data_IF_071839066841
#
_entry.id   IF_071839066841
#
_cell.length_a   1.000
_cell.length_b   1.000
_cell.length_c   1.000
_cell.angle_alpha   90.00
_cell.angle_beta   90.00
_cell.angle_gamma   90.00
#
_symmetry.space_group_name_H-M   'P 1'
#
loop_
_entity.id
_entity.type
_entity.pdbx_description
1 polymer ?
#
# COMPACT_ATOMS: atom_id res chain seq x y z
N UNK A 1 26.41 31.98 -38.83
CA UNK A 1 27.05 30.79 -37.94
C UNK A 1 27.03 31.13 -36.45
N UNK A 2 27.26 32.27 -36.07
CA UNK A 2 26.51 32.75 -34.49
C UNK A 2 25.50 32.05 -33.61
N UNK A 3 24.56 32.39 -34.97
CA UNK A 3 23.13 32.34 -34.36
C UNK A 3 22.47 31.26 -34.25
N UNK A 4 22.94 29.99 -35.57
CA UNK A 4 23.01 28.72 -35.29
C UNK A 4 23.54 27.72 -33.87
N UNK A 5 24.92 28.19 -33.85
CA UNK A 5 25.06 27.99 -32.82
C UNK A 5 24.63 27.94 -31.38
N UNK A 6 23.97 29.10 -31.30
CA UNK A 6 23.22 29.61 -29.89
C UNK A 6 21.68 28.61 -30.00
N UNK A 7 21.25 28.94 -31.30
CA UNK A 7 19.92 28.04 -31.44
C UNK A 7 20.33 26.13 -31.18
N UNK A 8 21.31 25.88 -31.51
CA UNK A 8 21.26 24.20 -31.01
C UNK A 8 21.64 24.40 -29.63
N UNK A 9 22.48 25.25 -28.89
CA UNK A 9 22.65 25.07 -27.59
C UNK A 9 21.90 25.28 -26.87
N UNK A 10 20.84 26.32 -27.54
CA UNK A 10 19.19 26.55 -26.56
C UNK A 10 18.26 25.06 -26.49
N UNK A 11 18.34 24.32 -27.36
CA UNK A 11 18.10 22.93 -27.91
C UNK A 11 18.52 22.16 -27.42
N UNK A 12 19.67 21.78 -27.05
CA UNK A 12 20.29 20.90 -26.57
C UNK A 12 20.16 21.10 -25.12
N UNK A 13 20.49 22.07 -24.12
CA UNK A 13 20.20 22.80 -22.81
C UNK A 13 18.42 22.02 -22.67
N UNK A 14 17.53 22.35 -23.19
CA UNK A 14 15.95 22.18 -23.05
C UNK A 14 16.01 21.21 -23.12
N UNK A 15 16.41 20.07 -24.51
CA UNK A 15 16.19 18.60 -24.20
C UNK A 15 17.05 17.72 -22.73
N UNK A 16 17.94 18.69 -22.15
CA UNK A 16 19.04 17.73 -20.96
C UNK A 16 17.92 17.87 -20.49
N UNK A 17 17.73 19.18 -19.82
CA UNK A 17 16.22 19.16 -18.59
C UNK A 17 15.22 18.63 -18.85
N UNK A 18 14.58 18.29 -20.20
CA UNK A 18 13.39 17.53 -20.31
C UNK A 18 13.96 15.89 -20.26
N UNK A 19 14.91 15.58 -20.48
CA UNK A 19 15.23 14.08 -19.78
C UNK A 19 15.63 13.58 -18.66
N UNK A 20 16.22 14.72 -18.11
CA UNK A 20 16.18 14.55 -16.28
C UNK A 20 15.38 14.66 -15.62
N UNK A 21 14.11 15.91 -16.52
CA UNK A 21 12.95 15.70 -15.81
C UNK A 21 12.22 14.51 -15.57
N UNK A 22 12.02 13.96 -17.06
CA UNK A 22 11.26 12.54 -17.71
C UNK A 22 12.13 11.29 -16.46
N UNK A 23 13.31 11.82 -16.31
CA UNK A 23 14.21 10.80 -15.19
C UNK A 23 13.50 10.57 -13.48
N UNK A 24 13.61 11.89 -13.12
CA UNK A 24 13.45 12.22 -12.06
C UNK A 24 11.14 11.57 -12.04
N UNK A 25 10.61 11.87 -12.60
CA UNK A 25 9.23 11.47 -12.99
C UNK A 25 9.01 10.24 -12.71
N UNK A 26 10.00 9.22 -13.78
CA UNK A 26 10.15 7.52 -13.98
C UNK A 26 10.67 7.21 -12.44
N UNK A 27 11.42 7.95 -11.76
CA UNK A 27 12.04 7.27 -10.38
C UNK A 27 10.57 7.80 -9.33
N UNK A 28 10.19 8.79 -9.74
CA UNK A 28 9.14 9.04 -8.28
C UNK A 28 7.70 7.94 -8.43
N UNK A 29 7.41 7.62 -9.79
CA UNK A 29 5.82 6.90 -10.03
C UNK A 29 6.45 4.79 -9.93
N UNK A 30 7.81 5.25 -9.73
CA UNK A 30 8.09 3.46 -9.99
C UNK A 30 8.21 2.45 -8.76
N UNK A 31 8.16 3.56 -7.78
CA UNK A 31 8.81 3.18 -6.13
C UNK A 31 7.85 2.52 -5.58
N UNK A 32 6.41 2.68 -5.51
CA UNK A 32 5.44 2.07 -5.01
C UNK A 32 4.35 1.40 -5.48
N UNK A 33 4.09 2.18 -6.93
CA UNK A 33 3.25 1.18 -8.07
C UNK A 33 4.22 0.25 -8.60
N UNK A 34 3.08 -0.93 -8.78
CA UNK A 34 3.42 -2.11 -9.62
C UNK A 34 3.75 -1.58 -11.33
N UNK A 35 4.26 -2.51 -11.66
CA UNK A 35 4.44 -2.23 -13.14
C UNK A 35 2.76 -2.76 -13.82
N UNK A 36 2.47 -3.51 -13.69
CA UNK A 36 1.20 -3.84 -13.89
C UNK A 36 0.45 -4.57 -13.21
N UNK A 37 -1.02 -4.08 -12.91
CA UNK A 37 -2.00 -3.86 -12.04
C UNK A 37 -3.40 -4.55 -12.63
N UNK A 38 -3.72 -5.53 -12.16
CA UNK A 38 -5.05 -6.21 -12.69
C UNK A 38 -6.14 -5.30 -11.55
N UNK A 39 -6.89 -4.28 -11.98
CA UNK A 39 -8.37 -3.71 -11.09
C UNK A 39 -9.35 -4.42 -11.34
N UNK A 40 -10.61 -4.06 -10.76
CA UNK A 40 -11.95 -4.39 -11.31
C UNK A 40 -12.06 -3.44 -12.44
N UNK A 41 -13.16 -4.11 -13.64
CA UNK A 41 -13.67 -2.76 -14.24
C UNK A 41 -14.56 -1.94 -13.54
N UNK A 42 -15.53 -2.86 -12.46
CA UNK A 42 -16.76 -1.77 -11.70
C UNK A 42 -16.38 -2.63 -10.77
N UNK A 43 -17.34 -1.64 -9.33
CA UNK A 43 -16.81 -1.91 -8.27
C UNK A 43 -15.54 -1.48 -7.69
N UNK A 44 -15.69 -1.74 -6.29
CA UNK A 44 -14.43 -2.13 -5.29
C UNK A 44 -13.01 -3.61 -5.24
N UNK A 45 -13.94 -4.45 -5.65
CA UNK A 45 -13.53 -5.58 -5.84
C UNK A 45 -13.83 -6.72 -6.53
N UNK A 46 -13.10 -7.61 -6.72
CA UNK A 46 -13.22 -8.71 -7.62
C UNK A 46 -13.21 -9.92 -7.07
N UNK A 47 -13.81 -11.43 -7.62
CA UNK A 47 -13.33 -12.49 -7.14
C UNK A 47 -12.38 -12.90 -7.67
N UNK A 48 -10.83 -13.08 -6.47
CA UNK A 48 -10.07 -13.80 -6.94
C UNK A 48 -9.92 -15.22 -6.58
N UNK A 49 -10.55 -16.38 -7.51
CA UNK A 49 -10.25 -17.83 -7.58
C UNK A 49 -9.01 -18.42 -7.95
N UNK A 50 -8.67 -19.59 -6.81
CA UNK A 50 -7.01 -20.43 -7.37
C UNK A 50 -6.91 -20.79 -9.23
N UNK A 51 -7.93 -21.13 -9.49
CA UNK A 51 -7.45 -21.42 -11.01
C UNK A 51 -7.55 -20.29 -11.68
N UNK A 52 -8.29 -19.04 -11.38
CA UNK A 52 -7.86 -17.61 -12.25
C UNK A 52 -6.35 -17.57 -11.55
N UNK A 53 -6.07 -17.26 -10.43
CA UNK A 53 -4.35 -17.05 -10.07
C UNK A 53 -3.72 -17.78 -10.87
N UNK A 54 -3.88 -19.10 -10.82
CA UNK A 54 -2.98 -20.53 -11.43
C UNK A 54 -3.08 -20.09 -12.46
N UNK A 55 -4.16 -19.24 -13.62
CA UNK A 55 -3.84 -18.94 -15.34
C UNK A 55 -2.79 -18.07 -15.18
N UNK A 56 -3.22 -16.78 -14.27
CA UNK A 56 -2.04 -15.79 -14.53
C UNK A 56 -0.38 -16.08 -14.23
N UNK A 57 -0.14 -16.89 -13.44
CA UNK A 57 0.93 -16.99 -13.22
C UNK A 57 1.78 -18.50 -14.54
N UNK A 58 0.69 -19.09 -14.78
CA UNK A 58 0.99 -19.53 -16.23
C UNK A 58 1.14 -18.78 -17.47
N UNK A 59 1.58 -17.22 -17.60
CA UNK A 59 1.58 -16.09 -18.33
C UNK A 59 2.83 -15.87 -18.80
N UNK A 60 3.08 -16.04 -19.59
CA UNK A 60 5.06 -15.74 -19.62
C UNK A 60 5.16 -14.28 -19.53
N UNK A 61 6.34 -14.27 -19.15
CA UNK A 61 6.35 -12.89 -18.24
C UNK A 61 6.01 -12.56 -16.91
N UNK A 62 5.19 -12.86 -16.19
CA UNK A 62 4.57 -12.88 -15.27
C UNK A 62 5.68 -13.77 -14.11
N UNK A 63 6.30 -13.09 -13.21
CA UNK A 63 7.45 -14.02 -12.21
C UNK A 63 6.79 -13.85 -10.61
N UNK A 64 5.91 -12.56 -10.49
CA UNK A 64 5.40 -12.59 -9.13
C UNK A 64 4.38 -11.65 -9.16
N UNK A 65 3.12 -12.44 -8.54
CA UNK A 65 2.06 -12.31 -8.31
C UNK A 65 1.47 -11.97 -6.62
N UNK A 66 1.23 -10.75 -6.64
CA UNK A 66 0.61 -10.17 -5.12
C UNK A 66 -0.19 -10.04 -5.59
N UNK A 67 -1.33 -10.64 -3.69
CA UNK A 67 -2.74 -10.47 -4.32
C UNK A 67 -2.57 -9.24 -3.24
N UNK A 68 -3.49 -8.04 -3.21
CA UNK A 68 -4.02 -6.65 -2.11
C UNK A 68 -5.48 -6.52 -2.34
N UNK A 69 -5.47 -6.03 -0.85
CA UNK A 69 -6.94 -5.18 -0.61
C UNK A 69 -6.48 -4.45 0.01
N UNK A 70 -7.27 -3.28 -0.18
CA UNK A 70 -7.00 -1.71 -0.22
C UNK A 70 -7.90 -0.64 -0.13
N UNK A 71 -8.16 -0.26 1.02
CA UNK A 71 -9.27 0.34 1.40
C UNK A 71 -8.99 1.15 2.46
N UNK A 72 -9.89 2.66 2.68
CA UNK A 72 -9.39 3.58 4.09
C UNK A 72 -10.28 3.38 5.12
N UNK A 73 -9.47 2.90 5.94
CA UNK A 73 -9.79 2.81 7.59
C UNK A 73 -9.23 3.95 8.43
N UNK A 74 -9.68 3.90 9.61
CA UNK A 74 -9.48 4.93 10.69
C UNK A 74 -8.30 4.20 11.55
N UNK A 75 -7.04 4.44 11.56
CA UNK A 75 -6.12 3.94 12.56
C UNK A 75 -6.02 4.90 13.84
N UNK A 76 -6.21 3.89 15.01
CA UNK A 76 -6.05 4.95 16.32
C UNK A 76 -4.59 4.09 17.23
N UNK A 77 -3.82 4.93 18.17
CA UNK A 77 -2.85 4.53 18.56
C UNK A 77 -2.58 5.84 19.81
N UNK A 78 -3.07 4.90 20.92
CA UNK A 78 -2.51 6.02 21.90
C UNK A 78 -3.82 6.82 22.32
N UNK A 79 -4.44 6.74 21.83
CA UNK A 79 -5.36 8.06 21.50
C UNK A 79 -5.61 9.26 20.95
N UNK A 80 -4.51 8.69 19.70
CA UNK A 80 -4.04 9.63 18.48
C UNK A 80 -5.08 9.13 17.27
N UNK A 81 -5.68 9.77 16.48
CA UNK A 81 -6.24 9.42 15.50
C UNK A 81 -5.70 9.62 14.20
N UNK A 82 -5.99 8.86 12.91
CA UNK A 82 -5.81 9.32 11.60
C UNK A 82 -6.23 8.53 10.47
N UNK A 83 -6.93 8.93 9.45
CA UNK A 83 -7.50 8.37 8.33
C UNK A 83 -6.62 8.25 7.30
N UNK A 84 -5.82 6.51 7.57
CA UNK A 84 -5.02 5.91 6.22
C UNK A 84 -5.50 5.20 5.69
N UNK A 85 -5.15 5.29 4.53
CA UNK A 85 -5.21 3.79 3.12
C UNK A 85 -4.80 2.68 4.10
N UNK A 86 -5.18 1.54 4.59
CA UNK A 86 -4.99 0.60 4.88
C UNK A 86 -4.60 -0.48 3.76
N UNK A 87 -3.48 -1.14 3.35
CA UNK A 87 -3.04 -2.07 2.06
C UNK A 87 -2.83 -3.27 2.75
N UNK A 88 -3.50 -4.16 2.92
CA UNK A 88 -3.61 -5.70 3.15
C UNK A 88 -2.89 -6.43 1.84
N UNK A 89 -1.58 -7.03 1.67
CA UNK A 89 -0.92 -7.41 1.05
C UNK A 89 -0.37 -8.89 1.49
N UNK A 90 0.06 -9.67 0.16
CA UNK A 90 0.20 -11.34 0.43
C UNK A 90 1.75 -11.38 0.97
N UNK A 91 2.02 -12.28 1.61
CA UNK A 91 3.87 -12.65 2.07
C UNK A 91 4.55 -12.64 0.77
N UNK A 92 4.46 -12.59 -0.54
CA UNK A 92 5.01 -12.65 -1.98
C UNK A 92 5.52 -10.87 -2.19
N UNK A 93 4.50 -10.31 -1.84
CA UNK A 93 4.02 -8.55 -1.38
C UNK A 93 6.00 -7.93 -1.63
N UNK A 94 6.62 -8.14 -1.33
CA UNK A 94 7.90 -7.78 -1.09
C UNK A 94 9.02 -8.36 -1.93
N UNK A 95 9.13 -9.78 -2.55
CA UNK A 95 9.83 -9.80 -3.30
C UNK A 95 9.33 -8.95 -4.95
N UNK A 96 8.91 -8.00 -4.82
CA UNK A 96 9.11 -6.86 -5.77
C UNK A 96 10.06 -6.11 -5.54
N UNK A 97 11.08 -6.11 -6.46
CA UNK A 97 12.54 -5.32 -6.57
C UNK A 97 12.24 -3.73 -6.20
N UNK A 98 10.69 -3.22 -6.19
CA UNK A 98 10.74 -1.72 -6.01
C UNK A 98 10.71 -1.94 -4.55
N UNK A 99 10.54 -2.26 -3.61
CA UNK A 99 11.16 -1.70 -2.28
C UNK A 99 12.45 -1.50 -2.28
N UNK A 100 12.92 -1.82 -3.21
CA UNK A 100 15.08 -1.35 -3.03
C UNK A 100 15.41 -0.52 -2.71
N UNK A 101 14.43 0.93 -3.11
CA UNK A 101 14.90 1.69 -3.38
C UNK A 101 14.29 3.03 -2.17
N UNK A 102 13.77 2.14 -1.28
CA UNK A 102 12.46 2.84 -0.21
C UNK A 102 13.49 2.67 1.02
N UNK A 103 13.55 3.35 1.66
CA UNK A 103 14.53 3.52 3.47
C UNK A 103 12.89 2.73 4.06
N UNK A 104 14.00 1.77 4.99
CA UNK A 104 12.89 1.04 6.06
C UNK A 104 13.67 0.68 7.24
N UNK A 105 12.71 1.44 8.66
CA UNK A 105 12.90 0.90 9.72
C UNK A 105 12.59 0.16 10.27
N UNK A 106 13.07 -0.39 11.21
CA UNK A 106 12.47 -1.34 12.05
C UNK A 106 12.47 -2.95 11.35
N UNK A 107 11.19 -3.74 11.76
CA UNK A 107 10.87 -5.26 11.30
C UNK A 107 10.26 -5.31 9.82
N UNK A 108 10.70 -5.50 8.95
CA UNK A 108 9.91 -5.09 7.90
C UNK A 108 8.98 -6.59 7.20
N UNK A 109 8.75 -7.55 8.37
CA UNK A 109 7.79 -8.87 8.57
C UNK A 109 6.61 -7.84 9.14
N UNK A 110 5.34 -8.51 7.89
CA UNK A 110 4.50 -8.35 8.81
C UNK A 110 3.69 -9.23 9.57
N UNK A 111 4.36 -10.41 9.81
CA UNK A 111 4.09 -11.25 10.95
C UNK A 111 3.08 -12.06 10.27
N UNK A 112 2.14 -12.79 11.08
CA UNK A 112 1.19 -13.94 11.28
C UNK A 112 -0.24 -13.56 11.15
N UNK A 113 -0.95 -14.12 10.70
CA UNK A 113 -2.47 -14.23 10.91
C UNK A 113 -2.76 -13.71 12.53
N UNK A 114 -2.23 -14.81 13.16
CA UNK A 114 -2.72 -14.49 14.88
C UNK A 114 -1.65 -13.31 15.47
N UNK A 115 -0.61 -13.22 14.48
CA UNK A 115 0.29 -11.59 15.18
C UNK A 115 0.42 -10.92 13.98
N UNK A 116 -0.49 -10.02 13.69
CA UNK A 116 -0.25 -9.20 12.77
C UNK A 116 0.37 -8.50 13.03
N UNK A 117 1.24 -8.33 11.99
CA UNK A 117 2.45 -6.68 12.59
C UNK A 117 1.89 -5.20 11.07
N UNK A 118 1.97 -4.51 11.38
CA UNK A 118 1.81 -3.17 10.33
C UNK A 118 3.57 -2.71 10.28
N UNK A 119 3.99 -1.98 8.82
CA UNK A 119 4.63 -1.16 8.50
C UNK A 119 4.14 -0.02 7.85
N UNK A 120 4.14 1.24 8.48
CA UNK A 120 3.77 2.06 8.31
C UNK A 120 4.43 3.55 8.09
N UNK A 121 3.71 3.88 6.71
CA UNK A 121 4.54 5.47 6.26
C UNK A 121 4.66 6.20 6.97
N UNK A 122 6.17 7.22 7.35
CA UNK A 122 6.29 7.78 8.04
C UNK A 122 5.96 8.52 8.13
N UNK A 123 4.82 9.35 7.44
CA UNK A 123 3.90 9.99 7.57
C UNK A 123 2.99 10.05 8.90
N UNK A 124 1.96 8.80 8.15
CA UNK A 124 1.03 8.11 9.19
C UNK A 124 1.86 7.97 10.85
N UNK A 125 2.93 7.43 10.61
CA UNK A 125 3.66 7.13 11.86
C UNK A 125 3.65 8.72 12.47
N UNK A 126 4.11 9.43 12.02
CA UNK A 126 4.58 10.76 12.82
C UNK A 126 3.15 11.41 13.42
N UNK A 127 1.91 11.74 12.15
CA UNK A 127 0.49 11.74 12.64
C UNK A 127 0.02 10.84 14.14
N UNK A 128 -0.29 9.92 14.46
CA UNK A 128 -0.15 8.71 15.44
C UNK A 128 0.54 8.47 16.31
N UNK A 129 1.70 9.76 16.36
CA UNK A 129 2.88 9.39 17.32
C UNK A 129 3.50 8.05 17.94
N UNK A 130 3.13 7.07 16.95
CA UNK A 130 4.11 5.89 16.78
C UNK A 130 5.64 5.46 17.30
N UNK A 131 5.69 4.85 18.25
CA UNK A 131 7.24 4.73 18.71
C UNK A 131 7.18 3.28 18.94
N UNK A 132 8.23 2.84 18.15
CA UNK A 132 8.28 1.62 18.00
C UNK A 132 9.19 0.59 18.73
N UNK A 133 9.81 1.40 20.07
CA UNK A 133 10.33 0.66 21.34
C UNK A 133 9.48 0.53 22.25
N UNK A 134 8.01 0.82 22.23
CA UNK A 134 7.27 0.80 23.04
C UNK A 134 6.79 -1.14 22.53
N UNK A 135 6.87 -2.06 23.30
CA UNK A 135 6.97 -3.22 22.62
C UNK A 135 4.85 -3.65 23.47
N UNK A 136 4.39 -2.97 24.13
CA UNK A 136 2.85 -3.20 24.76
C UNK A 136 1.42 -2.72 23.94
N UNK A 137 2.30 -1.75 22.77
CA UNK A 137 1.41 -0.49 22.27
C UNK A 137 1.11 -1.46 20.88
N UNK A 138 -0.10 -1.55 21.08
CA UNK A 138 -1.26 -1.76 19.61
C UNK A 138 -1.53 -0.77 18.55
N UNK A 139 -1.53 -0.65 17.26
CA UNK A 139 -2.75 0.07 16.95
C UNK A 139 -4.13 -1.01 16.36
N UNK A 140 -4.67 0.26 16.66
CA UNK A 140 -6.15 -0.10 16.45
C UNK A 140 -6.52 0.18 14.61
N UNK A 141 -7.23 -0.40 13.70
CA UNK A 141 -8.02 -0.27 12.86
C UNK A 141 -9.17 -0.80 13.00
N UNK A 142 -9.98 0.56 12.57
CA UNK A 142 -11.39 -0.05 12.55
C UNK A 142 -11.79 0.64 10.99
N UNK A 143 -12.86 -0.26 10.52
CA UNK A 143 -13.09 -0.12 8.99
C UNK A 143 -14.94 -0.19 9.31
N UNK A 144 -15.58 0.71 8.48
CA UNK A 144 -16.66 1.01 8.80
C UNK A 144 -17.45 -0.17 8.02
N UNK A 145 -18.70 -1.18 8.73
CA UNK A 145 -19.28 -1.77 8.34
C UNK A 145 -20.36 -1.20 7.48
N UNK A 146 -20.77 -1.44 5.89
CA UNK A 146 -22.31 -1.26 5.47
C UNK A 146 -23.52 -1.73 6.45
N UNK A 147 -24.26 -0.78 6.93
CA UNK A 147 -25.16 -1.36 7.94
C UNK A 147 -26.08 -2.18 7.12
N UNK A 148 -26.04 -3.61 7.20
CA UNK A 148 -27.14 -4.71 6.78
C UNK A 148 -28.57 -3.89 7.15
N UNK A 149 -28.52 -3.88 8.47
CA UNK A 149 -30.18 -2.20 8.80
C UNK A 149 -30.01 -0.93 9.38
N UNK A 150 -30.52 -0.56 8.79
CA UNK A 150 -30.63 1.03 8.87
C UNK A 150 -30.96 1.07 10.57
N UNK A 151 -31.74 0.51 11.57
CA UNK A 151 -32.12 0.24 12.62
C UNK A 151 -31.45 0.02 13.91
N UNK A 152 -30.03 -0.09 13.88
CA UNK A 152 -28.90 -0.71 14.82
C UNK A 152 -28.54 0.64 15.19
N UNK A 153 -28.59 0.76 16.52
CA UNK A 153 -27.89 2.26 17.13
C UNK A 153 -26.73 1.20 17.80
N UNK A 154 -25.89 -0.16 17.84
CA UNK A 154 -25.28 -0.22 18.64
C UNK A 154 -23.86 -0.21 17.88
N UNK A 155 -22.75 0.43 17.93
CA UNK A 155 -21.66 1.05 17.64
C UNK A 155 -20.82 0.07 17.23
N UNK A 156 -20.96 -1.29 17.82
CA UNK A 156 -20.46 -2.57 18.05
C UNK A 156 -20.30 -3.03 16.44
N UNK A 157 -21.52 -2.85 15.96
CA UNK A 157 -22.37 -2.97 14.78
C UNK A 157 -22.13 -2.31 13.39
N UNK A 158 -21.34 -1.12 13.77
CA UNK A 158 -21.22 -0.11 12.48
C UNK A 158 -19.85 -0.22 12.13
N UNK A 159 -19.12 -0.52 13.04
CA UNK A 159 -17.01 -0.58 12.65
C UNK A 159 -16.90 -2.91 12.77
N UNK A 160 -16.23 -2.73 11.83
CA UNK A 160 -14.91 -3.86 12.20
C UNK A 160 -13.76 -2.84 12.83
N UNK A 161 -13.82 -3.45 14.24
CA UNK A 161 -12.31 -3.41 14.80
C UNK A 161 -11.07 -4.87 14.77
N UNK A 162 -10.40 -4.49 14.31
CA UNK A 162 -8.58 -5.39 14.57
C UNK A 162 -7.39 -4.60 14.37
N UNK A 163 -6.62 -5.22 15.62
CA UNK A 163 -5.04 -4.95 16.32
C UNK A 163 -4.22 -5.48 15.35
N UNK A 164 -3.13 -4.54 15.31
CA UNK A 164 -2.00 -4.98 14.92
C UNK A 164 -0.46 -4.21 15.11
N UNK A 165 0.47 -4.97 15.45
CA UNK A 165 1.37 -4.28 16.14
C UNK A 165 1.95 -3.65 14.71
N UNK A 166 3.24 -2.24 15.77
CA UNK A 166 3.69 -1.44 14.62
C UNK A 166 4.75 -2.09 14.79
N UNK A 167 5.45 -2.38 13.45
CA UNK A 167 6.79 -3.61 13.58
C UNK A 167 8.27 -2.60 12.96
N UNK A 168 7.23 -1.24 11.69
CA UNK A 168 8.75 -0.77 10.93
C UNK A 168 7.64 0.58 10.53
N UNK A 169 8.54 1.21 9.78
CA UNK A 169 8.70 2.38 9.11
C UNK A 169 8.89 2.17 7.60
N UNK A 170 8.36 2.94 6.78
CA UNK A 170 8.98 3.09 5.48
C UNK A 170 8.68 4.69 4.64
N UNK A 171 9.90 4.88 4.34
CA UNK A 171 9.83 6.52 3.51
C UNK A 171 10.21 6.04 2.09
N UNK A 172 9.35 6.42 1.40
CA UNK A 172 9.28 5.97 -0.22
C UNK A 172 8.74 7.17 -1.28
N UNK A 173 8.07 7.88 -0.83
CA UNK A 173 7.59 9.06 -1.58
C UNK A 173 6.52 9.83 -0.28
N UNK A 174 6.98 10.90 -0.37
CA UNK A 174 5.58 12.06 0.75
C UNK A 174 4.25 11.94 0.80
N UNK A 175 3.88 11.77 -0.46
CA UNK A 175 2.51 11.08 -0.68
C UNK A 175 2.25 9.82 -0.29
N UNK A 176 2.92 8.50 -0.52
CA UNK A 176 2.61 7.50 -0.01
C UNK A 176 2.89 7.34 1.32
N UNK A 177 4.16 7.69 2.39
CA UNK A 177 4.36 7.94 3.35
C UNK A 177 3.55 8.76 4.24
N UNK A 178 2.42 9.93 3.58
CA UNK A 178 1.10 10.19 4.74
C UNK A 178 0.11 9.65 4.28
N UNK A 179 -0.08 8.88 3.57
CA UNK A 179 -1.30 7.98 3.08
C UNK A 179 -1.35 6.23 3.56
N UNK A 180 -0.25 5.28 3.44
CA UNK A 180 -0.27 4.30 3.80
C UNK A 180 0.32 3.52 4.88
N UNK A 181 -0.80 2.33 4.94
CA UNK A 181 -0.26 1.38 5.73
C UNK A 181 0.24 -0.26 5.29
N UNK A 182 1.00 -0.85 5.68
CA UNK A 182 0.81 -1.80 5.03
C UNK A 182 0.99 -3.56 6.30
N UNK A 183 -0.13 -3.82 5.98
CA UNK A 183 -0.84 -5.67 6.67
C UNK A 183 -0.92 -6.56 6.08
N UNK A 184 -0.65 -7.70 6.97
CA UNK A 184 -0.91 -8.78 6.25
C UNK A 184 -2.07 -8.83 5.69
N UNK A 185 -2.22 -9.57 3.81
CA UNK A 185 -3.72 -9.84 3.13
C UNK A 185 -4.61 -10.47 4.30
N UNK A 186 -4.38 -11.78 5.18
CA UNK A 186 -4.94 -12.20 5.47
C UNK A 186 -6.12 -11.67 6.74
N UNK A 187 -4.81 -11.05 8.07
CA UNK A 187 -5.87 -10.11 8.78
C UNK A 187 -5.98 -9.13 7.80
N UNK A 188 -5.97 -8.46 7.08
CA UNK A 188 -7.06 -7.36 6.27
C UNK A 188 -8.69 -7.57 5.45
N UNK A 189 -8.13 -9.00 5.16
CA UNK A 189 -9.15 -10.06 4.60
C UNK A 189 -10.41 -10.45 5.36
N UNK A 190 -9.50 -10.39 6.82
CA UNK A 190 -10.56 -11.19 7.76
C UNK A 190 -11.44 -10.11 8.46
N UNK A 191 -11.25 -8.95 8.46
CA UNK A 191 -11.36 -7.57 9.42
C UNK A 191 -12.48 -6.90 8.29
N UNK A 192 -12.46 -7.18 6.96
CA UNK A 192 -13.57 -6.49 6.04
C UNK A 192 -14.53 -7.44 5.60
N UNK A 193 -14.39 -8.73 6.12
CA UNK A 193 -14.99 -10.14 5.25
C UNK A 193 -15.13 -10.26 4.25
N UNK A 194 -13.97 -10.03 3.32
CA UNK A 194 -13.68 -10.37 2.17
C UNK A 194 -13.80 -11.27 1.29
N UNK A 195 -13.59 -12.43 2.06
CA UNK A 195 -12.88 -13.98 2.05
C UNK A 195 -12.20 -13.62 0.87
N UNK A 196 -12.40 -14.64 -0.38
CA UNK A 196 -12.11 -14.14 -2.18
C UNK A 196 -11.72 -13.05 -2.60
N UNK A 197 -12.58 -11.54 -2.37
CA UNK A 197 -12.52 -10.80 -2.71
C UNK A 197 -10.98 -9.74 -3.02
N UNK A 198 -10.87 -9.43 -3.54
CA UNK A 198 -9.17 -8.44 -3.72
C UNK A 198 -10.17 -7.36 -4.69
N UNK A 199 -8.95 -6.18 -4.34
CA UNK A 199 -9.28 -4.93 -4.62
C UNK A 199 -8.15 -5.06 -5.91
N UNK A 200 -6.85 -5.44 -6.09
CA UNK A 200 -6.04 -5.25 -6.87
C UNK A 200 -5.26 -6.98 -6.73
N UNK A 201 -4.43 -7.34 -8.08
CA UNK A 201 -3.70 -7.91 -7.95
C UNK A 201 -2.26 -6.99 -8.62
N UNK A 202 -1.24 -7.68 -8.25
CA UNK A 202 0.30 -6.56 -8.75
C UNK A 202 1.30 -7.63 -9.10
N UNK A 203 1.72 -7.26 -10.43
CA UNK A 203 2.03 -8.05 -10.86
C UNK A 203 3.93 -7.71 -11.52
N UNK A 204 4.56 -8.75 -11.45
CA UNK A 204 6.29 -8.46 -11.76
C UNK A 204 6.36 -9.32 -13.19
#
# INVERSE_FOLDING_TARGET
>A
MVGVAISTMALVAVMSVFNGLEDLIRGLFSSFDSELQVTPVAGKSFVATEDWLNAIRKVEGVEVIAEVIEDNALLEYRGNQHIARVKGVSDNYFDHERFSKGYFWGDTTLGTATRPGAILGRGVAFALSVNLDDINSVLQIYYPKAPKFAASLDPNQLYAAGQVEPRGFFSIEQGVDNEYILVPLEFFKDLLGYGQKRTALELK
#
